data_IF_356364793169
#
_entry.id   IF_356364793169
#
_cell.length_a   1.000
_cell.length_b   1.000
_cell.length_c   1.000
_cell.angle_alpha   90.00
_cell.angle_beta   90.00
_cell.angle_gamma   90.00
#
_symmetry.space_group_name_H-M   'P 1'
#
loop_
_entity.id
_entity.type
_entity.pdbx_description
1 polymer ?
#
# COMPACT_ATOMS: atom_id res chain seq x y z
N UNK A 1 -20.81 -25.86 20.03
CA UNK A 1 -21.50 -25.09 18.96
C UNK A 1 -22.05 -23.73 20.22
N UNK A 2 -21.85 -22.86 19.40
CA UNK A 2 -22.09 -20.88 20.10
C UNK A 2 -23.18 -20.31 19.42
N UNK A 3 -24.36 -19.83 19.89
CA UNK A 3 -25.32 -19.10 19.91
C UNK A 3 -24.89 -17.70 19.50
N UNK A 4 -25.23 -16.72 18.51
CA UNK A 4 -24.65 -15.77 17.89
C UNK A 4 -23.98 -14.47 18.70
N UNK A 5 -24.75 -14.79 20.40
CA UNK A 5 -24.20 -13.61 21.12
C UNK A 5 -23.11 -14.20 22.09
N UNK A 6 -23.16 -15.50 22.12
CA UNK A 6 -21.98 -16.30 22.38
C UNK A 6 -20.77 -16.08 21.90
N UNK A 7 -20.81 -16.01 20.51
CA UNK A 7 -19.89 -15.48 19.20
C UNK A 7 -19.45 -14.47 19.11
N UNK A 8 -20.25 -13.56 19.56
CA UNK A 8 -20.32 -11.80 19.44
C UNK A 8 -19.33 -11.67 21.11
N UNK A 9 -19.35 -12.17 21.99
CA UNK A 9 -18.73 -11.95 23.11
C UNK A 9 -17.62 -12.60 23.24
N UNK A 10 -17.37 -13.30 22.64
CA UNK A 10 -16.08 -14.05 22.43
C UNK A 10 -15.07 -13.43 21.50
N UNK A 11 -15.29 -13.09 20.30
CA UNK A 11 -14.73 -12.68 19.24
C UNK A 11 -14.57 -11.49 19.50
N UNK A 12 -15.32 -10.06 20.35
CA UNK A 12 -15.69 -9.16 20.85
C UNK A 12 -16.04 -8.64 19.32
N UNK A 13 -16.78 -9.24 18.64
CA UNK A 13 -17.50 -8.29 17.41
C UNK A 13 -18.70 -8.50 17.49
N UNK A 14 -19.61 -6.88 17.25
CA UNK A 14 -20.95 -6.39 17.39
C UNK A 14 -21.76 -7.76 16.99
N UNK A 15 -23.04 -8.58 17.07
CA UNK A 15 -23.80 -9.07 17.00
C UNK A 15 -23.97 -8.94 14.71
N UNK A 16 -24.47 -7.32 14.66
CA UNK A 16 -24.20 -6.85 13.56
C UNK A 16 -23.38 -7.33 12.57
N UNK A 17 -22.07 -7.24 13.26
CA UNK A 17 -21.15 -7.83 12.33
C UNK A 17 -20.86 -9.06 11.98
N UNK A 18 -21.20 -10.18 12.51
CA UNK A 18 -21.61 -11.59 12.14
C UNK A 18 -22.61 -11.38 11.44
N UNK A 19 -23.82 -11.00 11.52
CA UNK A 19 -25.13 -11.20 10.57
C UNK A 19 -24.46 -10.69 9.55
N UNK A 20 -23.78 -9.42 9.21
CA UNK A 20 -23.36 -9.00 8.02
C UNK A 20 -22.47 -9.89 7.36
N UNK A 21 -21.37 -10.52 8.15
CA UNK A 21 -20.48 -11.80 7.70
C UNK A 21 -21.11 -12.58 7.05
N UNK A 22 -22.62 -13.27 7.42
CA UNK A 22 -23.30 -13.99 6.90
C UNK A 22 -23.87 -14.06 5.54
N UNK A 23 -24.15 -12.48 5.73
CA UNK A 23 -25.21 -12.50 4.47
C UNK A 23 -24.42 -11.72 2.97
N UNK A 24 -22.91 -11.65 3.48
CA UNK A 24 -21.77 -11.50 2.25
C UNK A 24 -21.39 -12.65 2.16
N UNK A 25 -21.70 -13.55 3.00
CA UNK A 25 -20.94 -15.38 2.48
C UNK A 25 -19.81 -15.57 2.64
N UNK A 26 -18.80 -14.49 3.70
CA UNK A 26 -18.03 -14.35 4.41
C UNK A 26 -17.75 -15.68 5.66
N UNK A 27 -18.52 -15.64 6.42
CA UNK A 27 -18.91 -16.70 7.58
C UNK A 27 -20.12 -16.71 7.51
N UNK A 28 -20.80 -18.24 7.36
CA UNK A 28 -21.78 -18.76 7.27
C UNK A 28 -22.28 -19.46 8.19
N UNK A 29 -22.51 -19.28 9.27
CA UNK A 29 -23.12 -20.80 10.58
C UNK A 29 -24.03 -21.37 9.90
N UNK A 30 -24.40 -22.76 10.45
CA UNK A 30 -25.35 -23.20 10.45
C UNK A 30 -26.26 -22.72 10.97
N UNK A 31 -27.97 -23.36 10.93
CA UNK A 31 -28.90 -22.77 11.35
C UNK A 31 -29.39 -23.83 11.84
N UNK A 32 -30.05 -23.48 13.75
CA UNK A 32 -31.36 -24.29 13.80
C UNK A 32 -32.21 -24.76 13.98
N UNK A 33 -32.94 -25.90 14.22
CA UNK A 33 -34.28 -26.03 13.09
C UNK A 33 -34.92 -24.76 14.01
N UNK A 34 -34.88 -23.81 14.81
CA UNK A 34 -35.56 -22.15 15.37
C UNK A 34 -35.17 -21.59 14.74
N UNK A 35 -34.40 -21.94 13.35
CA UNK A 35 -34.22 -20.57 12.92
C UNK A 35 -32.84 -19.66 12.81
N UNK A 36 -32.47 -20.10 14.26
CA UNK A 36 -31.51 -19.23 15.30
C UNK A 36 -29.95 -19.79 14.37
N UNK A 37 -28.78 -18.98 14.13
CA UNK A 37 -27.45 -19.02 14.02
C UNK A 37 -26.51 -19.66 15.19
N UNK A 38 -25.85 -20.56 15.11
CA UNK A 38 -25.10 -21.29 15.49
C UNK A 38 -24.13 -21.47 14.95
N UNK A 39 -23.34 -21.53 16.18
CA UNK A 39 -21.62 -21.70 15.26
C UNK A 39 -20.64 -22.61 15.48
N UNK A 40 -20.13 -23.33 14.70
CA UNK A 40 -18.99 -24.65 15.06
C UNK A 40 -17.66 -23.95 16.01
N UNK A 41 -17.04 -24.68 16.43
CA UNK A 41 -15.53 -24.21 16.71
C UNK A 41 -14.94 -23.85 15.15
N UNK A 42 -14.73 -24.68 14.31
CA UNK A 42 -14.66 -24.00 12.80
C UNK A 42 -15.19 -23.11 12.68
N UNK A 43 -16.27 -22.52 12.74
CA UNK A 43 -17.36 -21.50 12.42
C UNK A 43 -16.22 -19.94 13.16
N UNK A 44 -15.90 -20.71 14.68
CA UNK A 44 -15.07 -19.10 15.09
C UNK A 44 -13.51 -19.52 15.24
N UNK A 45 -12.91 -20.48 14.94
CA UNK A 45 -11.16 -20.33 13.93
C UNK A 45 -11.67 -19.65 12.36
N UNK A 46 -12.27 -19.84 11.52
CA UNK A 46 -12.62 -18.96 10.68
C UNK A 46 -12.64 -17.25 11.16
N UNK A 47 -13.17 -17.17 12.15
CA UNK A 47 -13.85 -15.96 12.46
C UNK A 47 -12.57 -15.04 12.84
N UNK A 48 -11.44 -15.79 13.81
CA UNK A 48 -10.04 -15.18 14.28
C UNK A 48 -9.41 -15.42 12.71
N UNK A 49 -9.30 -16.26 11.69
CA UNK A 49 -9.11 -15.54 11.10
C UNK A 49 -9.11 -14.81 10.18
N UNK A 50 -10.42 -14.01 9.67
CA UNK A 50 -11.19 -12.75 9.46
C UNK A 50 -11.04 -12.05 10.15
N UNK A 51 -10.89 -11.57 12.03
CA UNK A 51 -10.26 -10.72 12.35
C UNK A 51 -8.91 -10.02 12.31
N UNK A 52 -8.02 -11.24 12.30
CA UNK A 52 -6.69 -11.04 11.92
C UNK A 52 -6.13 -10.23 10.57
N UNK A 53 -6.99 -11.00 9.44
CA UNK A 53 -7.08 -10.08 7.99
C UNK A 53 -7.74 -8.51 8.68
N UNK A 54 -8.69 -8.42 9.16
CA UNK A 54 -9.03 -7.13 9.26
C UNK A 54 -8.36 -6.42 10.30
N UNK A 55 -7.50 -6.87 11.24
CA UNK A 55 -6.60 -6.29 11.69
C UNK A 55 -5.11 -5.51 11.17
N UNK A 56 -5.22 -6.45 10.28
CA UNK A 56 -4.14 -6.10 9.17
C UNK A 56 -4.73 -5.08 8.39
N UNK A 57 -5.57 -4.30 8.33
CA UNK A 57 -6.06 -3.62 7.30
C UNK A 57 -7.07 -4.11 6.25
N UNK A 58 -7.03 -5.57 5.72
CA UNK A 58 -7.58 -5.82 4.65
C UNK A 58 -9.22 -5.21 4.55
N UNK A 59 -9.17 -5.00 3.07
CA UNK A 59 -11.07 -5.58 2.91
C UNK A 59 -11.74 -6.70 3.05
N UNK A 60 -12.95 -6.90 3.39
CA UNK A 60 -14.05 -7.61 3.38
C UNK A 60 -13.82 -8.76 2.49
N UNK A 61 -13.92 -8.38 0.96
CA UNK A 61 -13.75 -8.55 0.14
C UNK A 61 -12.37 -9.64 -0.40
N UNK A 62 -11.38 -8.62 -0.32
CA UNK A 62 -10.02 -9.66 -0.33
C UNK A 62 -10.23 -10.49 0.60
N UNK A 63 -10.60 -10.57 2.09
CA UNK A 63 -10.55 -11.46 2.89
C UNK A 63 -11.40 -12.58 2.15
N UNK A 64 -13.02 -12.49 1.39
CA UNK A 64 -13.20 -13.73 0.95
C UNK A 64 -12.92 -14.12 -0.07
N UNK A 65 -12.14 -13.33 -1.00
CA UNK A 65 -10.96 -14.10 -1.75
C UNK A 65 -10.22 -14.82 -1.10
N UNK A 66 -9.19 -14.28 -0.38
CA UNK A 66 -8.32 -15.38 0.37
C UNK A 66 -8.39 -16.57 0.90
N UNK A 67 -9.87 -16.44 1.27
CA UNK A 67 -10.63 -17.95 2.43
C UNK A 67 -11.57 -18.42 1.31
N UNK A 68 -10.80 -17.86 -0.20
CA UNK A 68 -11.83 -19.43 -1.25
C UNK A 68 -11.07 -20.18 -1.51
N UNK A 69 -11.87 -21.12 -1.48
CA UNK A 69 -11.52 -22.92 -1.92
C UNK A 69 -10.51 -23.52 -0.44
N UNK A 70 -10.24 -22.64 0.05
CA UNK A 70 -9.77 -22.91 1.44
C UNK A 70 -10.11 -23.69 2.72
N UNK A 71 -11.56 -24.38 2.56
CA UNK A 71 -12.50 -24.38 3.60
C UNK A 71 -11.83 -25.21 4.96
N UNK A 72 -10.64 -25.86 4.73
CA UNK A 72 -10.68 -26.89 5.83
C UNK A 72 -8.43 -26.55 6.55
N UNK A 73 -8.11 -25.89 5.85
CA UNK A 73 -6.73 -25.55 6.19
C UNK A 73 -6.34 -24.41 6.40
N UNK A 74 -6.74 -23.72 7.94
CA UNK A 74 -6.53 -22.22 7.75
C UNK A 74 -5.14 -21.78 8.36
N UNK A 75 -3.77 -23.24 8.21
CA UNK A 75 -2.60 -22.55 9.18
C UNK A 75 -1.84 -21.62 7.42
N UNK A 76 -1.69 -22.01 6.37
CA UNK A 76 -0.96 -21.07 5.76
C UNK A 76 -1.71 -20.04 5.93
N UNK A 77 -2.89 -19.02 6.22
CA UNK A 77 -3.38 -17.86 7.01
C UNK A 77 -2.91 -17.70 7.78
N UNK A 78 -2.38 -18.39 8.99
CA UNK A 78 -2.50 -18.20 10.57
C UNK A 78 -0.89 -17.47 10.28
N UNK A 79 -0.23 -18.52 9.28
CA UNK A 79 1.33 -18.12 9.47
C UNK A 79 1.69 -16.82 8.56
N UNK A 80 0.80 -16.67 7.61
CA UNK A 80 1.44 -15.62 6.57
C UNK A 80 0.98 -14.26 7.58
N UNK A 81 -0.41 -13.92 8.29
CA UNK A 81 -0.88 -13.04 9.22
C UNK A 81 0.43 -12.99 10.64
N UNK A 82 0.92 -14.12 11.23
CA UNK A 82 2.11 -14.06 11.94
C UNK A 82 3.10 -13.23 11.16
N UNK A 83 3.46 -13.47 9.99
CA UNK A 83 4.48 -13.09 9.27
C UNK A 83 4.51 -11.14 9.21
N UNK A 84 3.49 -11.23 9.43
CA UNK A 84 2.55 -9.95 9.06
C UNK A 84 2.81 -8.90 10.12
N UNK A 85 2.60 -9.58 11.46
CA UNK A 85 2.05 -8.74 12.83
C UNK A 85 3.67 -8.48 13.28
N UNK A 86 5.02 -9.94 12.59
CA UNK A 86 5.99 -10.03 13.10
C UNK A 86 6.78 -9.06 12.54
N UNK A 87 6.89 -8.22 11.56
CA UNK A 87 7.32 -7.33 10.81
C UNK A 87 6.84 -5.67 11.51
N UNK A 88 5.72 -5.52 11.57
CA UNK A 88 4.88 -4.49 12.09
C UNK A 88 5.39 -4.03 13.67
N UNK A 89 5.42 -5.30 14.09
CA UNK A 89 6.50 -5.34 15.58
C UNK A 89 7.71 -4.78 15.18
N UNK A 90 8.73 -5.22 14.85
CA UNK A 90 9.90 -5.24 13.99
C UNK A 90 10.05 -3.47 13.53
N UNK A 91 9.15 -2.91 12.76
CA UNK A 91 8.87 -1.68 12.65
C UNK A 91 8.61 -0.69 13.91
N UNK A 92 7.47 -0.97 14.73
CA UNK A 92 7.52 -0.63 15.71
C UNK A 92 8.55 -0.17 17.02
N UNK A 93 9.80 -1.68 17.25
CA UNK A 93 10.94 -1.53 17.51
C UNK A 93 11.75 -0.26 16.52
N UNK A 94 12.02 -0.34 15.50
CA UNK A 94 12.53 0.50 15.12
C UNK A 94 12.41 2.14 15.29
N UNK A 95 10.56 2.57 15.55
CA UNK A 95 10.19 3.77 15.52
C UNK A 95 10.56 3.92 17.20
N UNK A 96 10.20 3.17 18.13
CA UNK A 96 10.74 3.27 19.62
C UNK A 96 11.84 3.46 19.59
N UNK A 97 13.12 2.42 19.06
CA UNK A 97 14.36 3.03 19.15
C UNK A 97 14.44 4.18 18.49
N UNK A 98 14.60 4.91 17.49
CA UNK A 98 14.87 5.80 17.01
C UNK A 98 13.51 7.38 17.89
N UNK A 99 12.61 7.10 18.54
CA UNK A 99 12.01 8.00 19.30
C UNK A 99 13.15 8.31 20.47
N UNK A 100 13.51 7.25 21.42
CA UNK A 100 13.68 7.21 22.84
C UNK A 100 15.72 8.01 22.23
N UNK A 101 16.32 7.59 21.22
CA UNK A 101 17.19 8.22 20.63
C UNK A 101 17.47 9.93 20.36
N UNK A 102 15.59 9.64 20.27
CA UNK A 102 15.62 11.92 19.78
C UNK A 102 15.18 12.21 21.52
N UNK A 103 14.51 11.66 21.90
CA UNK A 103 14.42 11.97 23.53
C UNK A 103 15.95 12.52 24.24
N UNK A 104 16.82 11.37 24.19
CA UNK A 104 18.34 11.76 24.31
C UNK A 104 19.11 13.05 23.76
N UNK A 105 18.93 13.11 22.38
CA UNK A 105 19.04 14.11 21.84
C UNK A 105 18.36 15.60 22.62
N UNK A 106 17.00 15.71 22.87
CA UNK A 106 16.68 16.97 23.84
C UNK A 106 16.85 16.57 24.90
N UNK A 107 17.44 16.06 25.87
CA UNK A 107 18.24 16.01 26.44
C UNK A 107 19.44 16.65 26.58
N UNK A 108 20.25 16.42 25.47
CA UNK A 108 21.91 16.80 25.14
C UNK A 108 22.93 15.74 25.49
N UNK A 109 22.20 14.39 25.57
CA UNK A 109 22.65 13.39 26.29
C UNK A 109 23.79 12.75 24.70
N UNK A 110 23.03 13.14 23.33
CA UNK A 110 23.90 12.86 22.32
C UNK A 110 23.56 13.58 21.24
N UNK A 111 23.77 13.39 19.96
CA UNK A 111 23.78 13.97 18.65
C UNK A 111 23.01 13.00 18.16
N UNK A 112 22.07 13.23 16.69
CA UNK A 112 21.57 12.37 15.77
C UNK A 112 21.80 13.53 14.94
N UNK A 113 22.27 12.67 13.39
CA UNK A 113 22.09 13.27 12.65
C UNK A 113 20.36 13.52 12.02
N UNK A 114 20.49 14.54 10.41
CA UNK A 114 19.01 14.58 10.17
C UNK A 114 18.40 12.68 9.78
N UNK A 115 19.04 12.35 9.16
CA UNK A 115 18.65 11.25 8.13
C UNK A 115 18.31 10.18 9.50
N UNK A 116 18.97 10.02 11.00
CA UNK A 116 18.96 9.04 11.82
C UNK A 116 17.49 9.45 12.53
N UNK A 117 17.04 10.94 12.77
CA UNK A 117 15.91 10.85 13.06
C UNK A 117 14.70 10.75 12.27
N UNK A 118 14.53 10.20 11.10
CA UNK A 118 14.19 9.63 10.49
C UNK A 118 13.98 7.99 9.76
N UNK A 119 14.81 7.77 10.63
CA UNK A 119 15.00 5.79 10.67
C UNK A 119 13.48 5.06 11.13
N UNK A 120 13.28 4.27 10.20
CA UNK A 120 11.59 3.27 10.39
C UNK A 120 10.52 4.19 10.09
N UNK A 121 10.90 5.80 9.33
CA UNK A 121 10.05 6.67 8.69
C UNK A 121 10.46 6.58 6.64
N UNK A 122 11.48 5.94 6.14
CA UNK A 122 11.56 6.10 4.96
C UNK A 122 10.67 4.81 4.26
N UNK A 123 10.84 4.83 2.63
CA UNK A 123 10.14 4.37 1.99
C UNK A 123 10.19 2.79 2.29
N UNK A 124 11.78 2.45 2.44
CA UNK A 124 12.15 0.87 3.06
C UNK A 124 11.41 0.27 4.56
N UNK A 125 11.35 1.27 5.39
CA UNK A 125 10.92 1.00 6.71
C UNK A 125 8.99 0.88 6.58
N UNK A 126 8.70 1.94 5.66
CA UNK A 126 7.27 2.09 5.86
C UNK A 126 5.99 1.01 5.35
N UNK A 127 5.83 -0.13 5.97
CA UNK A 127 4.51 -1.28 6.20
C UNK A 127 3.52 -0.62 5.52
N UNK A 128 3.17 0.72 5.86
CA UNK A 128 1.67 1.19 5.85
C UNK A 128 1.62 1.89 4.52
N UNK A 129 2.70 2.43 4.04
CA UNK A 129 2.96 2.70 2.22
C UNK A 129 2.72 1.65 1.59
N UNK A 130 3.31 0.66 1.93
CA UNK A 130 3.08 -0.91 1.61
C UNK A 130 1.27 -1.16 1.32
N UNK A 131 0.77 -0.96 2.21
CA UNK A 131 -0.62 -1.35 2.58
C UNK A 131 -1.41 -0.47 1.49
N UNK A 132 -1.45 1.02 1.28
CA UNK A 132 -2.15 1.73 0.46
C UNK A 132 -1.75 1.71 -1.17
N UNK A 133 -0.61 1.40 -1.35
CA UNK A 133 0.03 0.83 -2.74
C UNK A 133 0.04 -0.68 -2.90
N UNK A 134 0.13 -1.48 -1.80
CA UNK A 134 -0.28 -2.86 -2.27
C UNK A 134 -1.41 -3.76 -2.07
N UNK A 135 -2.56 -2.46 -1.34
CA UNK A 135 -3.93 -2.66 -1.42
C UNK A 135 -4.25 -2.11 -3.10
N UNK A 136 -4.20 -1.51 -3.34
CA UNK A 136 -4.29 -0.58 -4.88
C UNK A 136 -3.49 -1.29 -5.97
N UNK A 137 -2.28 -1.97 -5.89
CA UNK A 137 -1.40 -2.75 -6.89
C UNK A 137 -1.28 -4.19 -6.45
N UNK A 138 -0.77 -4.04 -4.88
CA UNK A 138 -1.04 -5.76 -5.05
C UNK A 138 0.71 -6.32 -5.33
N UNK A 139 1.36 -7.45 -4.47
CA UNK A 139 2.55 -8.05 -4.35
C UNK A 139 3.28 -8.48 -5.79
N UNK A 140 1.65 -8.58 -6.53
CA UNK A 140 1.76 -8.78 -8.51
C UNK A 140 2.97 -7.70 -8.82
N UNK A 141 2.27 -6.46 -8.88
CA UNK A 141 2.84 -5.27 -8.87
C UNK A 141 4.49 -5.16 -9.15
N UNK A 142 4.69 -5.66 -7.77
CA UNK A 142 6.01 -5.78 -7.30
C UNK A 142 6.91 -6.77 -7.83
N UNK A 143 6.61 -8.16 -7.63
CA UNK A 143 6.80 -9.02 -8.46
C UNK A 143 7.28 -8.57 -10.00
N UNK A 144 6.12 -8.05 -10.94
CA UNK A 144 6.31 -7.78 -12.05
C UNK A 144 7.24 -6.84 -12.44
N UNK A 145 7.33 -5.55 -11.58
CA UNK A 145 8.63 -4.80 -11.48
C UNK A 145 10.00 -5.37 -11.55
N UNK A 146 10.06 -5.93 -10.67
CA UNK A 146 11.53 -6.85 -9.86
C UNK A 146 11.60 -7.88 -11.48
N UNK A 147 10.62 -8.79 -12.20
CA UNK A 147 11.04 -9.54 -12.91
C UNK A 147 10.98 -8.27 -14.39
N UNK A 148 10.62 -7.40 -14.58
CA UNK A 148 10.55 -6.53 -15.66
C UNK A 148 12.02 -5.92 -15.74
N UNK A 149 12.34 -5.26 -14.31
CA UNK A 149 13.73 -5.11 -14.52
C UNK A 149 14.91 -5.82 -14.36
N UNK A 150 14.68 -6.88 -14.32
CA UNK A 150 15.86 -7.82 -13.96
C UNK A 150 16.77 -7.51 -15.21
N UNK A 151 17.56 -7.18 -15.45
CA UNK A 151 18.89 -7.14 -16.42
C UNK A 151 18.75 -6.16 -17.02
N UNK A 152 17.96 -5.42 -17.09
CA UNK A 152 17.21 -3.72 -17.84
C UNK A 152 17.37 -3.00 -16.56
N UNK A 153 18.00 -2.99 -15.62
CA UNK A 153 18.34 -2.10 -14.53
C UNK A 153 18.71 -0.47 -14.92
N UNK A 154 19.62 -0.22 -16.11
CA UNK A 154 20.17 0.67 -16.57
C UNK A 154 19.39 1.53 -17.48
N UNK A 155 18.33 0.40 -18.18
CA UNK A 155 17.69 0.78 -19.25
C UNK A 155 16.68 2.06 -18.30
N UNK A 156 15.71 0.73 -17.64
CA UNK A 156 15.00 1.47 -16.64
C UNK A 156 14.86 2.57 -16.44
N UNK A 157 15.84 2.72 -15.53
CA UNK A 157 17.04 3.64 -15.10
C UNK A 157 16.73 5.27 -15.82
N UNK A 158 17.92 5.11 -16.67
CA UNK A 158 17.86 6.12 -17.56
C UNK A 158 16.18 6.47 -18.49
N UNK A 159 15.20 5.65 -18.66
CA UNK A 159 14.15 5.84 -19.37
C UNK A 159 13.12 6.79 -18.19
N UNK A 160 13.28 6.52 -16.48
CA UNK A 160 12.48 7.22 -16.21
C UNK A 160 13.60 8.54 -15.29
N UNK A 161 14.90 8.90 -15.32
CA UNK A 161 15.77 10.13 -15.52
C UNK A 161 15.29 11.01 -16.33
N UNK A 162 15.36 10.64 -17.93
CA UNK A 162 15.13 11.35 -19.16
C UNK A 162 13.89 11.94 -18.99
N UNK A 163 12.84 11.58 -18.35
CA UNK A 163 11.59 12.20 -18.55
C UNK A 163 11.68 13.53 -17.02
N UNK A 164 12.44 12.75 -16.05
CA UNK A 164 12.53 13.77 -15.13
C UNK A 164 13.41 14.99 -15.31
N UNK A 165 14.42 14.58 -16.22
CA UNK A 165 15.38 15.70 -16.34
C UNK A 165 14.77 16.76 -17.31
N UNK A 166 13.78 16.12 -18.47
CA UNK A 166 13.06 17.13 -19.40
C UNK A 166 12.25 18.00 -18.57
N UNK A 167 11.65 17.49 -18.18
CA UNK A 167 10.52 18.44 -17.13
C UNK A 167 10.83 19.16 -15.93
N UNK A 168 12.25 19.06 -15.61
CA UNK A 168 13.23 20.19 -15.06
C UNK A 168 13.51 21.02 -15.93
N UNK A 169 13.84 20.26 -16.95
CA UNK A 169 14.52 21.90 -18.03
C UNK A 169 13.15 22.34 -18.31
N UNK A 170 11.81 22.00 -18.53
CA UNK A 170 10.75 22.45 -18.91
C UNK A 170 10.31 23.36 -17.76
N UNK A 171 10.12 22.92 -16.68
CA UNK A 171 10.40 24.07 -15.59
C UNK A 171 10.93 24.87 -15.14
N UNK A 172 12.46 25.21 -15.29
CA UNK A 172 13.37 26.43 -15.44
C UNK A 172 12.97 27.28 -16.87
N UNK A 173 12.49 27.04 -17.88
CA UNK A 173 12.40 27.34 -18.98
C UNK A 173 10.99 28.08 -19.34
N UNK A 174 10.26 27.50 -17.73
CA UNK A 174 8.51 28.38 -17.69
C UNK A 174 7.32 28.20 -18.54
N UNK A 175 7.75 26.82 -19.04
CA UNK A 175 6.47 25.88 -19.34
C UNK A 175 5.58 26.00 -18.85
N UNK A 176 4.07 26.37 -19.21
CA UNK A 176 3.28 25.51 -18.50
C UNK A 176 2.88 24.17 -18.18
N UNK A 177 2.27 23.70 -17.19
CA UNK A 177 2.19 22.33 -17.13
C UNK A 177 0.89 21.33 -18.25
N UNK A 178 0.37 22.11 -18.84
CA UNK A 178 -0.38 22.19 -20.08
C UNK A 178 0.46 22.07 -21.77
N UNK A 179 1.85 22.28 -21.67
CA UNK A 179 2.65 22.49 -22.85
C UNK A 179 2.45 21.13 -23.36
N UNK A 180 2.55 21.24 -24.85
CA UNK A 180 2.47 19.82 -25.49
C UNK A 180 3.44 18.71 -25.36
N UNK A 181 4.74 19.47 -24.94
CA UNK A 181 5.77 18.78 -24.27
C UNK A 181 5.51 18.07 -23.42
N UNK A 182 5.13 18.93 -22.54
CA UNK A 182 4.94 18.12 -20.93
C UNK A 182 3.90 16.93 -21.02
N UNK A 183 3.14 17.26 -22.27
CA UNK A 183 2.05 15.95 -22.30
C UNK A 183 2.78 15.04 -22.96
N UNK A 184 3.27 15.17 -23.81
CA UNK A 184 4.33 13.99 -24.76
C UNK A 184 5.14 13.23 -22.96
N UNK A 185 5.89 13.97 -22.43
CA UNK A 185 6.42 13.38 -20.90
C UNK A 185 5.62 12.85 -20.44
N UNK A 186 4.61 13.17 -19.91
CA UNK A 186 3.63 12.19 -19.31
C UNK A 186 3.32 10.90 -19.87
N UNK A 187 3.28 10.98 -21.49
CA UNK A 187 3.15 9.89 -22.02
C UNK A 187 3.88 9.04 -21.74
N UNK A 188 5.11 9.34 -21.84
CA UNK A 188 6.90 8.58 -22.26
C UNK A 188 6.58 8.17 -20.55
N UNK A 189 6.31 9.12 -19.37
CA UNK A 189 6.71 8.13 -18.32
C UNK A 189 5.81 7.46 -18.09
N UNK A 190 4.16 7.49 -18.20
CA UNK A 190 3.42 6.51 -18.34
C UNK A 190 3.86 5.24 -19.07
N UNK A 191 4.60 5.26 -19.85
CA UNK A 191 4.67 3.95 -20.76
C UNK A 191 6.09 3.61 -20.17
N UNK A 192 7.28 4.45 -19.24
CA UNK A 192 8.30 3.89 -18.59
C UNK A 192 7.75 3.06 -17.69
N UNK A 193 6.79 3.11 -16.71
CA UNK A 193 6.24 2.56 -15.63
C UNK A 193 5.36 1.21 -16.41
N UNK A 194 4.60 1.34 -17.27
CA UNK A 194 3.86 0.09 -18.07
C UNK A 194 5.22 -0.82 -18.32
N UNK A 195 6.47 -0.73 -18.91
CA UNK A 195 7.53 -1.14 -19.37
C UNK A 195 8.43 -1.68 -18.75
N UNK A 196 8.81 -1.29 -17.27
CA UNK A 196 9.51 -1.56 -16.10
C UNK A 196 8.78 -1.62 -15.03
N UNK A 197 7.70 -1.21 -14.80
CA UNK A 197 6.87 -1.33 -13.50
C UNK A 197 5.68 -2.35 -13.68
N UNK A 198 4.89 -2.29 -14.28
CA UNK A 198 3.66 -3.16 -13.98
C UNK A 198 2.81 -2.54 -15.21
N UNK A 199 1.17 -3.60 -15.43
CA UNK A 199 0.45 -2.73 -16.01
C UNK A 199 -0.11 -1.99 -15.58
N UNK A 200 0.05 -0.50 -15.89
CA UNK A 200 -0.76 0.71 -14.71
C UNK A 200 -1.55 1.47 -16.20
N UNK A 201 -3.21 1.07 -15.55
CA UNK A 201 -4.12 2.14 -16.12
C UNK A 201 -3.78 3.68 -15.43
N UNK A 202 -4.94 4.14 -16.50
CA UNK A 202 -4.28 6.07 -16.47
C UNK A 202 -5.06 6.17 -15.22
N UNK A 203 -6.26 5.81 -14.70
CA UNK A 203 -6.37 6.54 -13.66
C UNK A 203 -5.24 5.62 -12.52
N UNK A 204 -4.76 5.00 -12.21
CA UNK A 204 -3.33 4.80 -11.41
C UNK A 204 -2.61 5.90 -11.94
N UNK A 205 -2.17 6.45 -12.99
CA UNK A 205 -1.01 7.21 -13.55
C UNK A 205 -0.97 8.31 -12.21
N UNK A 206 -2.53 8.92 -12.30
CA UNK A 206 -2.32 9.96 -11.65
C UNK A 206 -3.03 9.62 -10.57
N UNK A 207 -2.68 8.69 -9.71
CA UNK A 207 -2.52 8.46 -8.06
C UNK A 207 -0.70 8.22 -8.39
N UNK A 208 -0.03 7.70 -8.79
CA UNK A 208 1.77 7.59 -8.76
C UNK A 208 1.66 9.40 -8.56
N UNK A 209 1.40 10.28 -9.54
CA UNK A 209 1.65 11.27 -9.93
C UNK A 209 1.85 12.25 -9.14
N UNK A 210 0.12 11.92 -8.00
CA UNK A 210 0.06 12.63 -6.68
C UNK A 210 1.47 12.08 -5.44
N UNK A 211 1.94 10.82 -5.34
CA UNK A 211 2.70 10.09 -4.47
C UNK A 211 3.98 10.95 -4.47
N UNK A 212 4.40 11.60 -6.26
CA UNK A 212 5.85 12.11 -6.01
C UNK A 212 5.81 13.59 -5.37
N UNK A 213 4.36 14.31 -4.65
CA UNK A 213 4.51 15.40 -4.13
C UNK A 213 4.27 14.64 -2.28
N UNK A 214 3.42 13.91 -2.36
CA UNK A 214 2.64 13.79 -1.01
C UNK A 214 3.96 13.06 -0.22
N UNK A 215 4.99 11.99 -0.76
CA UNK A 215 6.11 10.53 -0.52
C UNK A 215 7.01 12.10 -0.40
N UNK A 216 7.80 12.46 0.27
CA UNK A 216 8.62 13.46 1.02
C UNK A 216 10.04 12.73 0.03
N UNK A 217 10.40 10.93 0.13
CA UNK A 217 11.29 10.71 -0.35
C UNK A 217 11.08 10.65 -1.91
N UNK A 218 9.98 10.44 -2.43
CA UNK A 218 10.16 10.53 -4.32
C UNK A 218 9.81 12.07 -4.61
N UNK A 219 9.84 12.74 -3.41
CA UNK A 219 9.80 14.80 -3.65
C UNK A 219 11.43 14.74 -4.00
N UNK A 220 12.45 14.47 -2.42
CA UNK A 220 13.38 14.78 -2.60
C UNK A 220 14.41 13.95 -3.78
N UNK A 221 14.25 13.02 -4.18
CA UNK A 221 14.62 12.25 -5.35
C UNK A 221 14.15 12.99 -6.73
N UNK A 222 12.99 13.54 -6.89
CA UNK A 222 12.99 13.83 -7.97
C UNK A 222 13.49 15.27 -7.98
N UNK A 223 13.51 16.08 -7.21
CA UNK A 223 13.63 17.34 -6.85
C UNK A 223 15.39 17.45 -7.68
N UNK A 224 16.34 16.62 -6.85
CA UNK A 224 17.72 16.52 -7.24
C UNK A 224 17.59 16.71 -8.96
N UNK A 225 16.70 16.47 -9.99
CA UNK A 225 16.29 17.11 -10.94
C UNK A 225 16.58 18.49 -10.68
N UNK A 226 15.85 19.40 -10.07
CA UNK A 226 15.65 20.53 -10.28
C UNK A 226 14.65 21.08 -8.98
N UNK A 227 14.94 22.09 -8.09
CA UNK A 227 13.70 22.36 -7.30
C UNK A 227 12.56 22.40 -7.95
N UNK A 228 11.07 22.03 -7.31
CA UNK A 228 10.41 22.07 -7.82
C UNK A 228 9.69 20.87 -8.54
N UNK A 229 10.51 20.11 -9.32
CA UNK A 229 10.53 19.14 -10.32
C UNK A 229 8.96 18.36 -10.30
N UNK A 230 9.45 17.70 -8.68
CA UNK A 230 8.10 16.71 -8.25
C UNK A 230 6.86 17.26 -8.22
N UNK A 231 6.37 18.60 -7.79
CA UNK A 231 5.32 18.98 -7.97
C UNK A 231 5.44 19.73 -9.35
N UNK A 232 5.86 19.63 -10.05
CA UNK A 232 5.44 20.12 -11.91
C UNK A 232 5.48 18.92 -12.73
N UNK A 233 6.04 17.97 -12.06
CA UNK A 233 5.73 16.44 -12.50
C UNK A 233 4.33 15.87 -12.44
N UNK A 234 3.86 16.32 -10.78
CA UNK A 234 2.78 15.84 -10.60
C UNK A 234 1.18 16.64 -11.30
N UNK A 235 1.98 17.90 -11.34
CA UNK A 235 0.58 18.98 -12.07
C UNK A 235 0.39 18.49 -13.54
N UNK A 236 1.19 17.96 -14.36
CA UNK A 236 2.47 17.67 -15.64
C UNK A 236 0.89 16.13 -15.80
N UNK A 237 0.94 15.32 -15.00
CA UNK A 237 0.32 14.02 -14.86
C UNK A 237 -0.75 14.25 -14.41
N UNK A 238 -1.34 15.28 -13.82
CA UNK A 238 -2.87 15.11 -13.63
C UNK A 238 -3.72 15.74 -14.75
N UNK A 239 -3.01 16.57 -15.34
CA UNK A 239 -3.91 17.48 -16.48
C UNK A 239 -3.68 16.29 -17.83
N UNK A 240 -2.58 15.04 -18.17
CA UNK A 240 -2.60 14.29 -18.88
C UNK A 240 -3.58 13.41 -18.68
N UNK A 241 -3.80 13.00 -17.33
CA UNK A 241 -4.92 12.02 -17.06
C UNK A 241 -6.33 12.70 -17.34
N UNK A 242 -6.59 13.98 -16.91
CA UNK A 242 -7.77 14.08 -17.12
C UNK A 242 -8.22 14.39 -18.96
N UNK A 243 -7.34 14.67 -19.61
CA UNK A 243 -7.37 14.88 -21.46
C UNK A 243 -7.36 13.69 -21.77
N UNK A 244 -6.92 12.05 -21.03
CA UNK A 244 -7.10 10.80 -21.35
C UNK A 244 -8.00 9.83 -20.66
N UNK A 245 -8.92 10.37 -19.92
CA UNK A 245 -9.70 9.77 -19.09
C UNK A 245 -10.96 9.53 -19.65
N UNK A 246 -11.29 8.35 -20.45
CA UNK A 246 -12.65 7.77 -21.45
C UNK A 246 -13.57 7.60 -20.11
#
# INVERSE_FOLDING_TARGET
>A
MYHIKEAAQLSGVSVKTLHHYDKIGLLVPLKSENGYRTYSQEDLERLQVILYYKYLGFSLDKIAELLKGESSDLLPHLTRQLDYLTRERQHLDTLISTLQKTIQEQKGEIKMTIEEKFTGFSYQDHQKYHQEAVEKYGQEVMDQALERQKGREDESTAAFNQVFQALAQNLQDGLPATAAENQEEAAKLWQAIRTYGFDCSIEVFGHIGKGYVYNPEFKENIDKFGPGTAQYTSDVIAIYVQTNAE
#
